data_IF_911408792051
#
_entry.id   IF_911408792051
#
_cell.length_a   1.000
_cell.length_b   1.000
_cell.length_c   1.000
_cell.angle_alpha   90.00
_cell.angle_beta   90.00
_cell.angle_gamma   90.00
#
_symmetry.space_group_name_H-M   'P 1'
#
loop_
_entity.id
_entity.type
_entity.pdbx_description
1 polymer ?
#
# COMPACT_ATOMS: atom_id res chain seq x y z
N UNK A 1 -18.28 15.33 -25.81
CA UNK A 1 -17.85 14.42 -25.32
C UNK A 1 -17.50 14.05 -24.05
N UNK A 2 -18.70 13.42 -22.94
CA UNK A 2 -18.15 13.57 -21.87
C UNK A 2 -17.20 12.08 -21.17
N UNK A 3 -16.05 11.80 -21.55
CA UNK A 3 -15.30 11.26 -21.04
C UNK A 3 -15.18 10.83 -19.12
N UNK A 4 -15.74 9.61 -19.04
CA UNK A 4 -15.96 9.36 -17.88
C UNK A 4 -14.69 9.26 -17.12
N UNK A 5 -14.67 10.08 -16.02
CA UNK A 5 -13.04 10.57 -15.08
C UNK A 5 -12.63 8.95 -15.09
N UNK A 6 -11.91 8.44 -15.44
CA UNK A 6 -11.46 7.17 -14.97
C UNK A 6 -11.14 7.49 -13.51
N UNK A 7 -11.50 6.65 -12.84
CA UNK A 7 -11.11 6.72 -11.20
C UNK A 7 -9.74 5.84 -11.08
N UNK A 8 -8.93 4.95 -12.38
CA UNK A 8 -7.65 4.85 -12.44
C UNK A 8 -6.57 5.71 -12.68
N UNK A 9 -7.16 7.15 -13.07
CA UNK A 9 -6.35 8.16 -13.77
C UNK A 9 -6.29 9.13 -12.35
N UNK A 10 -7.43 8.97 -11.39
CA UNK A 10 -6.93 9.90 -10.31
C UNK A 10 -6.43 9.31 -9.23
N UNK A 11 -5.90 7.55 -9.12
CA UNK A 11 -4.78 7.45 -8.37
C UNK A 11 -3.33 7.81 -9.00
N UNK A 12 -3.41 7.43 -10.11
CA UNK A 12 -2.60 8.02 -11.26
C UNK A 12 -1.91 9.21 -11.09
N UNK A 13 -2.85 10.05 -11.07
CA UNK A 13 -2.27 11.51 -10.71
C UNK A 13 -2.05 11.67 -9.58
N UNK A 14 -1.62 11.11 -8.22
CA UNK A 14 -1.83 11.42 -7.00
C UNK A 14 -0.39 11.33 -6.87
N UNK A 15 0.08 9.91 -7.56
CA UNK A 15 0.83 9.54 -7.49
C UNK A 15 2.33 10.00 -8.08
N UNK A 16 1.49 9.98 -9.54
CA UNK A 16 2.85 10.77 -10.52
C UNK A 16 2.86 12.41 -10.63
N UNK A 17 1.94 12.50 -10.69
CA UNK A 17 1.44 14.31 -10.83
C UNK A 17 1.82 15.37 -9.45
N UNK A 18 1.30 14.29 -8.16
CA UNK A 18 0.78 15.30 -6.95
C UNK A 18 2.42 14.76 -6.18
N UNK A 19 3.01 13.53 -6.69
CA UNK A 19 4.12 13.00 -6.45
C UNK A 19 3.64 12.30 -4.90
N UNK A 20 2.49 11.71 -4.36
CA UNK A 20 2.38 10.95 -3.30
C UNK A 20 3.51 9.30 -3.49
N UNK A 21 3.82 9.42 -2.14
CA UNK A 21 5.01 8.42 -2.41
C UNK A 21 4.82 7.41 -0.74
N UNK A 22 4.94 6.97 -0.26
CA UNK A 22 5.71 5.62 0.56
C UNK A 22 6.73 6.73 1.19
N UNK A 23 6.44 7.00 2.39
CA UNK A 23 7.67 7.34 2.82
C UNK A 23 8.36 6.52 3.84
N UNK A 24 7.81 6.04 4.89
CA UNK A 24 8.21 4.80 5.39
C UNK A 24 7.32 3.72 5.91
N UNK A 25 7.49 2.97 6.27
CA UNK A 25 7.15 1.60 6.99
C UNK A 25 7.19 1.35 8.28
N UNK A 26 5.99 0.83 9.06
CA UNK A 26 6.43 0.73 10.66
C UNK A 26 6.00 -0.42 10.75
N UNK A 27 6.33 -1.82 11.34
CA UNK A 27 6.21 -3.26 11.19
C UNK A 27 5.50 -3.13 12.67
N UNK A 28 4.15 -3.94 13.34
CA UNK A 28 4.00 -3.89 14.63
C UNK A 28 3.87 -6.01 14.57
N UNK A 29 4.77 -6.45 14.84
CA UNK A 29 5.32 -8.12 15.15
C UNK A 29 3.53 -8.65 15.94
N UNK A 30 3.61 -8.08 16.96
CA UNK A 30 2.04 -8.54 17.84
C UNK A 30 0.89 -8.88 16.91
N UNK A 31 0.48 -7.68 16.28
CA UNK A 31 -0.42 -7.24 15.71
C UNK A 31 -0.50 -7.96 14.19
N UNK A 32 0.66 -8.11 13.25
CA UNK A 32 0.82 -8.11 12.02
C UNK A 32 0.34 -7.25 11.16
N UNK A 33 0.80 -6.19 11.58
CA UNK A 33 0.02 -4.89 10.77
C UNK A 33 1.29 -4.26 10.21
N UNK A 34 0.53 -3.56 9.41
CA UNK A 34 1.73 -3.11 8.68
C UNK A 34 1.42 -1.45 8.35
N UNK A 35 2.02 -0.23 9.09
CA UNK A 35 1.83 0.99 8.93
C UNK A 35 2.88 2.32 7.79
N UNK A 36 2.02 2.24 6.99
CA UNK A 36 2.49 2.77 5.76
C UNK A 36 2.49 3.73 5.62
N UNK A 37 3.44 5.06 5.81
CA UNK A 37 3.24 6.22 5.72
C UNK A 37 3.54 6.91 4.39
N UNK A 38 2.54 7.79 4.07
CA UNK A 38 2.73 8.36 3.51
C UNK A 38 3.37 10.18 2.88
N UNK A 39 3.54 10.64 2.08
CA UNK A 39 4.27 11.94 2.15
C UNK A 39 3.43 13.07 1.80
N UNK A 40 2.06 12.72 2.87
CA UNK A 40 1.37 13.78 2.66
C UNK A 40 0.75 13.19 3.98
N UNK A 41 1.45 12.84 4.86
CA UNK A 41 0.87 12.59 6.28
C UNK A 41 0.36 11.61 6.72
N UNK A 42 -0.70 11.22 5.29
CA UNK A 42 -1.53 10.11 5.63
C UNK A 42 -0.86 8.97 5.90
N UNK A 43 -1.69 7.70 7.06
CA UNK A 43 -1.05 6.44 7.14
C UNK A 43 -2.35 5.66 6.80
N UNK A 44 -1.58 4.40 5.84
CA UNK A 44 -2.39 3.52 5.68
C UNK A 44 -2.09 2.01 6.81
N UNK A 45 -3.10 1.41 7.47
CA UNK A 45 -2.80 0.25 8.39
C UNK A 45 -3.47 -1.18 7.60
N UNK A 46 -2.23 -2.08 6.86
CA UNK A 46 -2.89 -2.96 6.58
C UNK A 46 -2.31 -4.11 7.69
N UNK A 47 -2.83 -5.32 6.90
CA UNK A 47 -2.64 -6.53 7.94
C UNK A 47 -1.81 -7.72 6.79
N UNK A 48 -0.74 -8.10 7.59
CA UNK A 48 0.05 -8.85 6.41
C UNK A 48 -0.33 -10.61 6.30
N UNK A 49 -1.67 -10.70 6.72
CA UNK A 49 -2.16 -11.86 6.62
C UNK A 49 -3.05 -11.90 4.96
N UNK A 50 -3.62 -10.51 4.98
CA UNK A 50 -4.06 -9.98 3.07
C UNK A 50 -2.93 -10.48 2.28
N UNK A 51 -1.43 -10.78 2.42
CA UNK A 51 -0.89 -10.86 1.68
C UNK A 51 -0.46 -12.35 1.27
N UNK A 52 -0.40 -13.45 0.54
CA UNK A 52 -0.52 -14.92 0.94
C UNK A 52 1.20 -15.22 1.21
N UNK A 53 2.53 -14.26 0.59
CA UNK A 53 3.68 -14.64 0.95
C UNK A 53 4.13 -13.75 2.39
N UNK A 54 3.59 -12.77 2.58
CA UNK A 54 3.58 -11.85 3.70
C UNK A 54 3.23 -13.02 5.14
N UNK A 55 1.83 -13.47 4.37
CA UNK A 55 1.22 -14.01 6.43
C UNK A 55 2.14 -14.85 6.68
N UNK A 56 2.85 -15.94 5.50
CA UNK A 56 3.98 -17.02 6.28
C UNK A 56 5.00 -16.26 6.89
N UNK A 57 5.54 -15.30 6.50
CA UNK A 57 6.95 -14.71 6.67
C UNK A 57 7.18 -14.73 8.30
N UNK A 58 7.98 -14.66 8.45
CA UNK A 58 8.87 -14.08 9.60
C UNK A 58 8.83 -13.04 10.29
N UNK A 59 9.38 -12.34 11.33
CA UNK A 59 9.23 -11.02 12.10
C UNK A 59 10.58 -10.51 11.53
N UNK A 60 11.88 -11.28 11.37
CA UNK A 60 12.64 -10.99 10.75
C UNK A 60 12.86 -10.92 9.00
N UNK A 61 12.11 -11.45 8.08
CA UNK A 61 11.96 -11.51 7.00
C UNK A 61 10.85 -10.10 6.59
N UNK A 62 9.97 -9.83 7.42
CA UNK A 62 9.08 -8.74 7.28
C UNK A 62 9.48 -7.44 7.64
N UNK A 63 10.85 -7.37 8.64
CA UNK A 63 11.67 -6.30 9.01
C UNK A 63 12.83 -5.90 7.61
N UNK A 64 13.43 -7.00 7.12
CA UNK A 64 13.74 -6.61 5.90
C UNK A 64 13.51 -6.43 4.49
N UNK A 65 12.59 -5.27 4.51
CA UNK A 65 12.38 -4.69 3.49
C UNK A 65 13.14 -3.32 3.03
N UNK A 66 12.65 -3.47 1.27
CA UNK A 66 13.51 -1.78 1.04
C UNK A 66 12.00 -0.88 0.56
N UNK A 67 12.21 0.20 0.32
CA UNK A 67 11.32 0.66 -0.60
C UNK A 67 11.52 0.89 -2.03
N UNK A 68 11.03 0.60 -2.92
CA UNK A 68 11.09 0.60 -4.75
C UNK A 68 10.56 1.81 -5.55
N UNK A 69 10.82 2.22 -6.61
CA UNK A 69 10.60 2.78 -7.73
C UNK A 69 10.09 4.38 -6.86
N UNK A 70 11.19 4.45 -6.45
CA UNK A 70 10.96 5.86 -5.48
C UNK A 70 10.20 6.39 -4.59
N UNK A 71 9.62 5.03 -4.17
CA UNK A 71 8.38 5.09 -2.77
C UNK A 71 7.62 4.72 -3.93
N UNK A 72 7.29 4.39 -4.82
CA UNK A 72 5.93 3.71 -5.21
C UNK A 72 5.67 2.37 -4.77
N UNK A 73 6.66 1.08 -4.52
CA UNK A 73 6.07 0.42 -4.05
C UNK A 73 7.43 -0.19 -2.50
N UNK A 74 6.90 -1.43 -2.54
CA UNK A 74 7.98 -1.91 -0.71
C UNK A 74 8.29 -3.50 -1.84
N UNK A 75 9.57 -3.59 -1.12
CA UNK A 75 10.09 -4.88 -1.60
C UNK A 75 10.48 -5.71 -0.79
N UNK A 76 10.34 -7.17 -0.28
CA UNK A 76 10.39 -7.93 0.78
C UNK A 76 11.34 -9.30 0.07
N UNK A 77 12.97 -9.10 0.02
CA UNK A 77 13.08 -9.82 -1.23
C UNK A 77 13.61 -11.34 -0.60
N UNK A 78 13.34 -11.99 0.73
CA UNK A 78 13.38 -13.12 1.35
C UNK A 78 11.83 -13.91 0.99
N UNK A 79 10.99 -13.32 0.87
CA UNK A 79 9.53 -14.01 0.61
C UNK A 79 9.03 -13.38 -0.86
N UNK A 80 10.10 -12.81 -1.89
CA UNK A 80 9.87 -12.95 -2.74
C UNK A 80 8.52 -11.94 -3.06
N UNK A 81 8.36 -10.93 -2.10
CA UNK A 81 7.12 -9.96 -2.37
C UNK A 81 7.23 -8.94 -2.97
N UNK A 82 6.14 -8.22 -4.00
CA UNK A 82 6.57 -6.67 -3.87
C UNK A 82 4.69 -6.03 -4.04
N UNK A 83 4.72 -4.96 -3.24
CA UNK A 83 3.11 -4.45 -3.12
C UNK A 83 3.91 -2.65 -3.22
N UNK A 84 2.42 -2.36 -4.06
CA UNK A 84 2.58 -0.78 -4.92
C UNK A 84 2.24 -0.20 -3.60
N UNK A 85 2.01 1.13 -3.79
CA UNK A 85 1.36 2.31 -3.51
C UNK A 85 -0.42 2.49 -4.65
N UNK A 86 0.21 1.87 -5.84
CA UNK A 86 -1.33 1.65 -6.76
C UNK A 86 -2.03 0.27 -6.11
N UNK A 87 -1.18 -0.42 -5.63
CA UNK A 87 -2.62 -1.54 -5.09
C UNK A 87 -2.87 -1.04 -3.44
N UNK A 88 -2.37 -0.77 -2.82
CA UNK A 88 -3.15 -0.01 -1.79
C UNK A 88 -4.41 1.05 -1.75
N UNK A 89 -4.01 1.81 -2.79
CA UNK A 89 -4.99 3.00 -2.99
C UNK A 89 -6.39 2.49 -3.39
N UNK A 90 -5.89 1.14 -4.23
CA UNK A 90 -7.13 0.33 -5.14
C UNK A 90 -8.21 -0.13 -3.95
N UNK A 91 -7.61 -0.92 -2.70
CA UNK A 91 -7.52 -1.51 -1.94
C UNK A 91 -8.69 -0.66 -1.26
N UNK A 92 -8.54 0.18 -0.21
CA UNK A 92 -8.81 0.93 0.34
C UNK A 92 -10.37 1.77 -0.65
N UNK A 93 -9.97 2.07 -1.94
CA UNK A 93 -10.94 2.52 -2.39
C UNK A 93 -12.36 1.38 -2.39
N UNK A 94 -11.84 0.03 -3.00
CA UNK A 94 -13.11 -1.22 -2.69
C UNK A 94 -13.46 -0.90 -1.66
N UNK A 95 -12.86 -1.04 -0.02
CA UNK A 95 -13.43 -1.36 0.54
C UNK A 95 -14.49 -0.10 1.55
N UNK A 96 -14.17 1.43 1.06
CA UNK A 96 -15.04 2.71 1.46
C UNK A 96 -16.52 2.43 0.26
N UNK A 97 -16.34 1.83 -0.85
CA UNK A 97 -17.46 2.06 -1.87
C UNK A 97 -18.43 1.20 -1.16
N UNK A 98 -17.78 -0.37 -0.65
CA UNK A 98 -18.80 -1.07 0.06
C UNK A 98 -19.44 -0.80 1.39
N UNK A 99 -18.90 0.13 2.28
CA UNK A 99 -19.49 1.06 3.18
C UNK A 99 -20.25 2.12 3.30
N UNK A 100 -20.74 2.41 1.84
CA UNK A 100 -21.37 3.93 2.07
C UNK A 100 -23.13 3.13 1.32
N UNK A 101 -23.23 1.92 1.95
CA UNK A 101 -23.98 0.54 1.47
C UNK A 101 -25.37 1.28 2.77
N UNK A 102 -25.59 2.30 2.99
CA UNK A 102 -26.40 2.71 3.67
C UNK A 102 -27.05 3.44 4.05
#
# INVERSE_FOLDING_TARGET
MITSHNKYDAIENLIYNEGLKIQSLEFSPTYREMFIHLTNDATFVVRTHQYPNLKKASVQQLKNFSLIGNGAGIHWPEVDEDLSLKGFLKELNVSWSHKRKD
#
